data_IF_195308232851
#
_entry.id   IF_195308232851
#
_cell.length_a   1.000
_cell.length_b   1.000
_cell.length_c   1.000
_cell.angle_alpha   90.00
_cell.angle_beta   90.00
_cell.angle_gamma   90.00
#
_symmetry.space_group_name_H-M   'P 1'
#
loop_
_entity.id
_entity.type
_entity.pdbx_description
1 polymer ?
#
# COMPACT_ATOMS: atom_id res chain seq x y z
N UNK A 1 -32.44 -49.94 38.76
CA UNK A 1 -32.53 -48.75 39.21
C UNK A 1 -32.89 -48.12 38.04
N UNK A 2 -34.49 -48.54 37.84
CA UNK A 2 -34.82 -47.54 36.49
C UNK A 2 -34.90 -46.06 37.03
N UNK A 3 -35.53 -45.09 35.72
CA UNK A 3 -35.59 -44.00 35.72
C UNK A 3 -34.71 -43.17 36.07
N UNK A 4 -34.01 -41.61 35.33
CA UNK A 4 -35.52 -40.67 34.80
C UNK A 4 -34.68 -40.08 33.68
N UNK A 5 -35.69 -39.77 32.79
CA UNK A 5 -35.23 -39.36 31.44
C UNK A 5 -35.99 -37.76 31.37
N UNK A 6 -35.59 -36.94 31.24
CA UNK A 6 -36.43 -35.68 31.55
C UNK A 6 -36.26 -34.79 30.07
N UNK A 7 -37.48 -34.66 29.44
CA UNK A 7 -37.77 -33.88 28.45
C UNK A 7 -38.76 -32.83 29.40
N UNK A 8 -37.74 -31.52 29.07
CA UNK A 8 -39.05 -30.45 28.70
C UNK A 8 -38.75 -29.48 27.72
N UNK A 9 -39.30 -29.21 26.34
CA UNK A 9 -40.55 -28.27 26.46
C UNK A 9 -40.23 -27.23 25.36
N UNK A 10 -41.47 -26.95 24.93
CA UNK A 10 -41.22 -25.89 23.28
C UNK A 10 -41.99 -24.70 23.72
N UNK A 11 -41.64 -23.56 23.31
CA UNK A 11 -42.05 -22.06 23.10
C UNK A 11 -41.19 -21.26 22.01
N UNK A 12 -41.40 -20.74 20.80
CA UNK A 12 -42.86 -20.46 20.63
C UNK A 12 -42.13 -19.59 18.77
N UNK A 13 -43.00 -20.32 17.93
CA UNK A 13 -42.75 -19.66 17.06
C UNK A 13 -43.30 -17.47 16.99
N UNK A 14 -42.74 -16.68 16.54
CA UNK A 14 -43.36 -15.38 16.07
C UNK A 14 -43.24 -14.84 15.05
N UNK A 15 -43.71 -14.69 13.91
CA UNK A 15 -43.94 -14.15 12.59
C UNK A 15 -44.63 -12.68 12.91
N UNK A 16 -43.87 -11.96 12.08
CA UNK A 16 -44.55 -10.28 11.98
C UNK A 16 -42.86 -9.80 10.99
N UNK A 17 -43.80 -10.37 9.83
CA UNK A 17 -44.67 -9.41 8.80
C UNK A 17 -43.92 -8.18 8.11
N UNK A 18 -43.69 -8.24 6.69
CA UNK A 18 -43.58 -7.08 6.23
C UNK A 18 -43.84 -6.02 5.91
N UNK A 19 -43.57 -4.85 5.62
CA UNK A 19 -44.11 -3.84 5.47
C UNK A 19 -44.49 -3.75 3.88
N UNK A 20 -45.56 -3.46 3.44
CA UNK A 20 -46.44 -3.21 2.32
C UNK A 20 -45.66 -2.00 1.60
N UNK A 21 -45.54 -2.39 0.28
CA UNK A 21 -45.06 -0.76 -0.35
C UNK A 21 -46.01 -0.05 -1.05
N UNK A 22 -46.29 1.03 -0.62
CA UNK A 22 -46.77 2.29 -0.89
C UNK A 22 -46.73 3.03 -2.35
N UNK A 23 -47.70 2.60 -3.16
CA UNK A 23 -47.40 3.11 -4.83
C UNK A 23 -48.06 5.11 -4.50
N UNK A 24 -46.82 5.34 -4.51
CA UNK A 24 -47.14 7.43 -4.62
C UNK A 24 -47.82 7.41 -6.32
N UNK A 25 -48.52 7.77 -6.82
CA UNK A 25 -49.01 8.20 -8.11
C UNK A 25 -48.42 9.66 -8.02
N UNK A 26 -47.52 10.06 -8.71
CA UNK A 26 -47.17 11.41 -8.62
C UNK A 26 -47.24 11.44 -10.53
N UNK A 27 -48.50 12.38 -10.73
CA UNK A 27 -48.87 13.54 -12.11
C UNK A 27 -48.48 14.54 -12.02
N UNK A 28 -46.70 15.05 -12.53
CA UNK A 28 -46.71 15.98 -12.53
C UNK A 28 -46.55 16.30 -14.02
N UNK A 29 -47.43 17.15 -14.74
CA UNK A 29 -47.60 18.08 -15.85
C UNK A 29 -46.20 19.10 -15.98
N UNK A 30 -45.65 18.15 -16.81
CA UNK A 30 -43.99 19.09 -17.22
C UNK A 30 -44.42 19.37 -18.81
N UNK A 31 -44.35 20.87 -18.65
CA UNK A 31 -44.60 21.60 -19.85
C UNK A 31 -43.45 21.66 -20.88
N UNK A 32 -43.07 21.11 -21.96
CA UNK A 32 -41.97 20.83 -22.87
C UNK A 32 -41.48 22.11 -22.85
N UNK A 33 -40.56 22.47 -22.53
CA UNK A 33 -39.39 23.75 -22.61
C UNK A 33 -38.10 23.20 -23.67
N UNK A 34 -38.23 23.30 -24.92
CA UNK A 34 -36.91 22.80 -25.91
C UNK A 34 -35.82 23.62 -25.29
N UNK A 35 -35.01 23.16 -24.95
CA UNK A 35 -33.83 23.25 -24.49
C UNK A 35 -32.23 22.84 -25.74
N UNK A 36 -32.32 23.73 -26.23
CA UNK A 36 -31.32 23.09 -27.55
C UNK A 36 -29.77 23.01 -26.80
N UNK A 37 -29.60 21.78 -26.89
CA UNK A 37 -28.24 20.97 -26.23
C UNK A 37 -27.15 21.08 -27.36
N UNK A 38 -26.58 22.31 -27.51
CA UNK A 38 -25.00 22.39 -27.81
C UNK A 38 -23.90 21.55 -27.28
N UNK A 39 -23.86 20.76 -28.07
CA UNK A 39 -22.91 19.85 -28.07
C UNK A 39 -21.43 20.35 -27.16
N UNK A 40 -21.27 20.50 -25.97
CA UNK A 40 -19.99 20.60 -25.90
C UNK A 40 -19.18 19.70 -26.05
N UNK A 41 -18.04 18.90 -26.83
CA UNK A 41 -16.91 18.39 -27.61
C UNK A 41 -15.95 18.21 -26.09
N UNK A 42 -16.35 17.98 -24.95
CA UNK A 42 -15.31 17.55 -23.50
C UNK A 42 -14.17 17.31 -24.06
N UNK A 43 -12.99 17.90 -24.77
CA UNK A 43 -11.83 17.48 -24.62
C UNK A 43 -11.17 16.99 -23.53
N UNK A 44 -11.16 15.33 -22.85
CA UNK A 44 -10.85 14.77 -22.42
C UNK A 44 -9.36 15.24 -22.28
N UNK A 45 -8.78 16.15 -21.60
CA UNK A 45 -7.33 15.91 -22.03
C UNK A 45 -6.68 14.94 -20.82
N UNK A 46 -6.39 14.11 -21.29
CA UNK A 46 -5.73 12.82 -20.53
C UNK A 46 -4.26 13.57 -20.47
N UNK A 47 -4.25 13.70 -19.01
CA UNK A 47 -2.96 14.06 -18.37
C UNK A 47 -2.37 12.97 -17.80
N UNK A 48 -1.05 12.55 -18.37
CA UNK A 48 0.35 11.36 -18.27
C UNK A 48 0.03 11.71 -16.78
N UNK A 49 -0.36 10.44 -16.45
CA UNK A 49 0.59 10.08 -14.74
C UNK A 49 1.36 10.24 -14.17
N UNK A 50 1.30 11.43 -13.44
CA UNK A 50 2.12 12.05 -12.80
C UNK A 50 3.30 10.95 -11.76
N UNK A 51 4.12 10.63 -12.69
CA UNK A 51 4.98 9.36 -12.01
C UNK A 51 5.63 9.87 -11.08
N UNK A 52 4.95 9.22 -9.54
CA UNK A 52 5.74 9.76 -7.92
C UNK A 52 7.18 9.10 -7.97
N UNK A 53 7.88 9.93 -7.66
CA UNK A 53 8.84 9.91 -7.24
C UNK A 53 8.87 9.58 -5.62
N UNK A 54 9.95 9.00 -4.94
CA UNK A 54 10.33 8.97 -3.49
C UNK A 54 11.90 8.29 -3.26
N UNK A 55 11.91 9.04 -1.76
CA UNK A 55 13.24 8.65 -1.23
C UNK A 55 13.28 8.61 0.03
N UNK A 56 14.14 7.27 0.52
CA UNK A 56 14.13 7.25 2.30
C UNK A 56 15.45 7.08 2.36
N UNK A 57 16.15 7.09 3.76
CA UNK A 57 17.24 6.93 4.19
C UNK A 57 16.89 6.69 6.00
N UNK A 58 17.46 5.93 6.54
CA UNK A 58 18.00 5.29 7.79
C UNK A 58 19.49 5.11 7.84
N UNK A 59 19.52 5.90 8.74
CA UNK A 59 20.92 5.49 9.59
C UNK A 59 21.07 4.31 10.56
N UNK A 60 21.78 3.08 10.23
CA UNK A 60 21.94 1.96 10.88
C UNK A 60 22.93 2.42 12.50
N UNK A 61 22.85 2.21 13.08
CA UNK A 61 23.88 1.85 14.85
C UNK A 61 24.55 0.95 14.34
N UNK A 62 26.13 1.02 14.25
CA UNK A 62 26.78 -0.41 14.21
C UNK A 62 26.72 -1.80 15.35
N UNK A 63 25.93 -1.57 16.23
CA UNK A 63 25.49 -2.25 17.02
C UNK A 63 24.56 -3.01 16.90
N UNK A 64 23.62 -2.47 15.73
CA UNK A 64 22.39 -3.34 14.98
C UNK A 64 22.95 -4.87 14.61
N UNK A 65 22.43 -5.52 14.66
CA UNK A 65 22.60 -6.70 14.10
C UNK A 65 21.68 -7.94 13.48
N UNK A 66 20.29 -6.62 13.39
CA UNK A 66 19.54 -6.92 12.93
C UNK A 66 19.30 -6.32 11.67
N UNK A 67 17.78 -7.22 10.96
CA UNK A 67 17.03 -6.63 9.70
C UNK A 67 15.77 -6.32 10.26
N UNK A 68 15.15 -4.58 9.87
CA UNK A 68 13.99 -4.37 9.88
C UNK A 68 13.47 -4.24 8.38
N UNK A 69 12.06 -3.96 8.59
CA UNK A 69 11.48 -3.97 7.11
C UNK A 69 10.25 -3.08 7.00
N UNK A 70 9.84 -1.84 6.20
CA UNK A 70 8.33 -1.36 6.10
C UNK A 70 7.51 -1.52 4.67
N UNK A 71 6.42 -1.26 4.45
CA UNK A 71 5.99 -0.89 3.45
C UNK A 71 6.22 0.79 3.42
N UNK A 72 6.48 1.10 2.06
CA UNK A 72 6.66 2.45 1.59
C UNK A 72 5.33 2.65 0.67
N UNK A 73 4.59 4.22 1.14
CA UNK A 73 3.88 4.64 0.20
C UNK A 73 4.00 6.05 -0.23
N UNK A 74 3.57 6.06 -1.24
CA UNK A 74 3.45 7.64 -2.05
C UNK A 74 2.39 8.83 -1.62
N UNK A 75 2.94 9.70 -2.04
CA UNK A 75 2.39 11.17 -1.47
C UNK A 75 0.71 10.82 -1.57
N UNK A 76 0.18 10.35 -2.39
CA UNK A 76 -1.17 9.37 -2.64
C UNK A 76 -1.67 8.60 -2.44
N UNK A 77 -0.25 8.10 -0.98
CA UNK A 77 -1.08 6.85 -0.17
C UNK A 77 -1.24 5.21 -0.62
N UNK A 78 -0.78 5.23 -2.32
CA UNK A 78 -0.78 4.09 -2.89
C UNK A 78 0.88 3.25 -2.22
N UNK A 79 0.67 2.23 -2.50
CA UNK A 79 2.18 1.21 -2.18
C UNK A 79 2.85 1.07 -2.91
N UNK A 80 3.69 1.98 -2.47
CA UNK A 80 5.07 2.17 -3.65
C UNK A 80 6.08 0.79 -3.60
N UNK A 81 6.13 0.33 -2.53
CA UNK A 81 7.08 -0.80 -2.43
C UNK A 81 7.10 -1.17 -0.89
N UNK A 82 8.18 -2.00 -0.73
CA UNK A 82 8.62 -2.98 0.18
C UNK A 82 10.26 -2.52 0.44
N UNK A 83 10.59 -2.35 1.37
CA UNK A 83 12.56 -2.10 1.79
C UNK A 83 12.13 -3.18 3.65
N UNK A 84 13.26 -4.02 3.14
CA UNK A 84 14.25 -4.39 4.08
C UNK A 84 15.59 -3.31 4.27
N UNK A 85 16.29 -3.43 5.51
CA UNK A 85 17.19 -2.34 5.72
C UNK A 85 17.71 -2.85 6.87
N UNK A 86 19.36 -3.27 7.54
CA UNK A 86 19.85 -3.48 8.61
C UNK A 86 21.04 -4.26 8.13
N UNK A 87 21.88 -4.57 9.25
CA UNK A 87 22.83 -5.11 9.42
C UNK A 87 22.73 -6.89 9.82
N UNK A 88 23.49 -7.73 8.71
CA UNK A 88 23.53 -9.19 8.93
C UNK A 88 24.78 -9.53 8.73
N UNK A 89 25.46 -10.72 9.08
CA UNK A 89 26.87 -10.93 8.94
C UNK A 89 27.99 -10.51 8.70
N UNK A 90 27.61 -9.16 9.44
CA UNK A 90 28.82 -7.79 9.51
C UNK A 90 28.94 -7.09 7.92
N UNK A 91 27.83 -7.02 7.28
CA UNK A 91 26.95 -6.17 6.20
C UNK A 91 26.06 -5.41 6.45
N UNK A 92 26.06 -4.28 6.20
CA UNK A 92 24.92 -3.41 5.57
C UNK A 92 24.20 -4.23 4.62
N UNK A 93 22.82 -3.69 4.45
CA UNK A 93 22.28 -3.94 3.63
C UNK A 93 21.00 -3.52 3.49
N UNK A 94 20.75 -3.09 2.50
CA UNK A 94 19.60 -2.44 1.90
C UNK A 94 19.02 -3.18 0.08
N UNK A 95 17.23 -3.41 0.60
CA UNK A 95 16.63 -4.51 -0.37
C UNK A 95 15.17 -3.46 -0.67
N UNK A 96 15.21 -3.04 -1.56
CA UNK A 96 14.01 -2.41 -2.40
C UNK A 96 13.24 -3.39 -3.49
N UNK A 97 11.96 -3.82 -3.27
CA UNK A 97 11.11 -4.16 -4.22
C UNK A 97 10.21 -3.29 -4.55
N UNK A 98 9.89 -2.44 -5.02
CA UNK A 98 8.93 -1.48 -6.20
C UNK A 98 7.80 -2.69 -6.44
N UNK A 99 6.88 -1.63 -6.18
CA UNK A 99 5.33 -2.12 -6.66
C UNK A 99 4.87 -1.41 -7.71
N UNK A 100 4.10 -2.02 -8.89
CA UNK A 100 3.91 -1.21 -10.18
C UNK A 100 2.81 -0.16 -9.81
N UNK A 101 3.27 0.38 -10.73
CA UNK A 101 3.86 1.09 -11.43
C UNK A 101 5.39 1.59 -11.70
N UNK A 102 6.01 1.59 -10.45
CA UNK A 102 7.40 2.00 -9.97
C UNK A 102 8.26 0.96 -10.04
N UNK A 103 9.60 1.65 -10.51
CA UNK A 103 10.85 1.04 -10.30
C UNK A 103 11.42 1.16 -9.13
N UNK A 104 12.82 0.50 -8.41
CA UNK A 104 12.57 0.84 -7.80
C UNK A 104 14.54 0.58 -7.84
N UNK A 105 15.01 1.40 -6.78
CA UNK A 105 16.44 1.29 -6.41
C UNK A 105 17.15 1.30 -4.79
N UNK A 106 17.47 0.54 -4.39
CA UNK A 106 18.47 0.11 -3.08
C UNK A 106 19.85 0.57 -3.42
N UNK A 107 20.28 1.19 -2.06
CA UNK A 107 21.54 1.65 -2.08
C UNK A 107 22.28 1.63 -0.74
N UNK A 108 23.31 1.50 -0.21
CA UNK A 108 24.25 1.99 0.97
C UNK A 108 25.39 2.60 0.79
N UNK A 109 25.42 2.86 2.01
CA UNK A 109 26.79 4.39 2.30
C UNK A 109 27.21 3.53 3.54
N UNK A 110 28.72 3.20 3.96
CA UNK A 110 29.17 3.09 5.10
C UNK A 110 29.97 4.19 5.80
N UNK A 111 30.41 3.61 6.77
CA UNK A 111 31.02 4.67 7.83
C UNK A 111 32.38 5.35 7.07
N UNK A 112 32.96 5.21 5.90
CA UNK A 112 33.96 5.04 5.61
C UNK A 112 33.76 5.81 3.91
N UNK A 113 32.20 6.06 4.07
CA UNK A 113 31.98 7.08 2.58
C UNK A 113 31.95 6.05 1.82
N UNK A 114 31.93 4.67 1.21
CA UNK A 114 31.96 3.89 0.49
C UNK A 114 30.39 3.75 0.29
N UNK A 115 30.10 3.84 -1.23
CA UNK A 115 28.97 3.69 -1.33
C UNK A 115 28.69 2.60 -2.41
N UNK A 116 27.50 2.18 -2.42
CA UNK A 116 27.05 0.57 -3.49
C UNK A 116 25.54 0.59 -3.68
N UNK A 117 24.93 0.61 -5.19
CA UNK A 117 24.15 0.79 -5.86
C UNK A 117 23.42 -0.24 -5.83
N UNK A 118 22.24 -0.93 -6.47
CA UNK A 118 21.87 -2.17 -6.72
C UNK A 118 21.32 -1.68 -7.97
N UNK A 119 21.46 -0.65 -8.26
CA UNK A 119 20.51 -0.23 -9.54
C UNK A 119 18.86 -0.38 -9.52
N UNK A 120 18.55 0.88 -10.55
CA UNK A 120 17.17 0.70 -10.84
C UNK A 120 16.85 -0.30 -11.85
N UNK A 121 15.79 -1.28 -10.96
CA UNK A 121 15.10 -2.10 -11.08
C UNK A 121 13.35 -2.10 -11.45
N UNK A 122 12.57 -3.27 -12.45
CA UNK A 122 11.65 -2.97 -12.95
C UNK A 122 10.34 -3.44 -11.34
N UNK A 123 9.69 -2.89 -11.20
CA UNK A 123 8.48 -3.55 -10.55
C UNK A 123 8.29 -5.08 -10.07
N UNK A 124 8.04 -5.81 -8.89
CA UNK A 124 8.28 -6.76 -8.32
C UNK A 124 10.03 -7.42 -8.60
N UNK A 125 10.85 -6.63 -8.53
CA UNK A 125 12.64 -7.51 -8.68
C UNK A 125 12.94 -6.10 -7.64
N UNK A 126 13.53 -7.25 -6.59
CA UNK A 126 14.93 -6.75 -5.62
C UNK A 126 16.00 -5.44 -6.45
N UNK A 127 15.88 -4.47 -5.94
CA UNK A 127 17.10 -3.94 -6.14
C UNK A 127 17.65 -4.39 -4.83
N UNK A 128 19.46 -4.94 -4.85
CA UNK A 128 19.78 -4.76 -3.32
C UNK A 128 20.93 -3.89 -3.35
N UNK A 129 21.82 -3.70 -2.43
CA UNK A 129 23.01 -3.24 -2.04
C UNK A 129 23.63 -3.78 -0.73
N UNK A 130 24.92 -3.87 -1.14
CA UNK A 130 25.39 -4.14 -0.15
C UNK A 130 26.81 -3.38 0.56
N UNK A 131 27.25 -3.04 1.91
CA UNK A 131 28.95 -2.87 1.90
C UNK A 131 28.76 -3.88 3.68
N UNK A 132 30.59 -4.00 3.45
CA UNK A 132 30.69 -3.85 4.89
C UNK A 132 30.51 -2.93 6.01
N UNK A 133 29.96 -3.68 7.27
CA UNK A 133 29.25 -2.59 8.20
C UNK A 133 30.42 -2.10 8.66
N UNK A 134 30.51 -1.24 9.41
CA UNK A 134 31.18 -0.36 10.13
C UNK A 134 31.14 -0.93 11.57
N UNK A 135 32.14 -1.11 12.44
CA UNK A 135 32.22 -1.27 13.95
C UNK A 135 32.19 -0.12 14.98
N UNK A 136 32.58 0.85 14.14
CA UNK A 136 32.54 2.30 14.70
C UNK A 136 32.02 3.09 13.73
N UNK A 137 31.24 4.32 14.09
CA UNK A 137 30.65 4.93 12.90
C UNK A 137 29.14 5.10 12.86
N UNK A 138 28.30 5.50 11.80
CA UNK A 138 27.26 5.54 11.39
C UNK A 138 27.22 5.10 10.22
N UNK A 139 26.46 3.85 9.45
CA UNK A 139 26.23 3.54 8.29
C UNK A 139 24.79 3.60 7.87
N UNK A 140 24.60 3.92 6.63
CA UNK A 140 23.03 4.10 6.41
C UNK A 140 22.99 3.48 4.94
N UNK A 141 21.78 3.54 4.94
CA UNK A 141 20.48 2.74 4.02
C UNK A 141 20.02 2.83 3.30
N UNK A 142 19.72 3.38 2.02
CA UNK A 142 18.63 4.10 1.43
C UNK A 142 17.70 3.26 0.08
N UNK A 143 16.70 3.73 0.16
CA UNK A 143 15.75 3.28 -1.18
C UNK A 143 15.49 4.66 -2.06
N UNK A 144 15.20 4.12 -3.20
CA UNK A 144 14.56 5.18 -4.27
C UNK A 144 13.13 4.46 -5.06
N UNK A 145 12.08 5.32 -5.39
CA UNK A 145 11.07 4.87 -6.14
C UNK A 145 11.03 5.98 -7.09
N UNK A 146 10.61 5.41 -8.55
CA UNK A 146 10.06 6.34 -9.68
C UNK A 146 9.28 6.22 -10.48
#
# INVERSE_FOLDING_TARGET
MEKEIKIEEAAAVEIVAEPELAQVEITENIEETEVTVSELELEEATEAPETSTGHGEVEINPNAKSLSSKYIYDNNGKMAGYWTYGTSGGQIISKFKAYSPYQGRASVENCKSEYNNGGWKSAGTFSTASLPACTLGTDKAFYDYK
#
